data_IF_269242866703
#
_entry.id   IF_269242866703
#
_cell.length_a   1.000
_cell.length_b   1.000
_cell.length_c   1.000
_cell.angle_alpha   90.00
_cell.angle_beta   90.00
_cell.angle_gamma   90.00
#
_symmetry.space_group_name_H-M   'P 1'
#
loop_
_entity.id
_entity.type
_entity.pdbx_description
1 polymer ?
#
# COMPACT_ATOMS: atom_id res chain seq x y z
N UNK A 1 30.65 4.73 -3.90
CA UNK A 1 29.82 4.25 -5.03
C UNK A 1 28.41 5.42 -5.31
N UNK A 2 28.36 6.22 -6.13
CA UNK A 2 27.61 7.45 -6.95
C UNK A 2 26.17 6.96 -6.82
N UNK A 3 25.52 7.15 -5.66
CA UNK A 3 24.40 7.13 -5.42
C UNK A 3 23.49 8.56 -6.19
N UNK A 4 24.01 8.36 -7.56
CA UNK A 4 23.04 9.82 -8.49
C UNK A 4 21.60 8.80 -8.68
N UNK A 5 20.52 9.32 -7.98
CA UNK A 5 19.22 8.88 -8.01
C UNK A 5 18.60 8.51 -9.71
N UNK A 6 18.70 8.22 -9.90
CA UNK A 6 18.24 7.48 -11.58
C UNK A 6 17.46 8.27 -11.90
N UNK A 7 17.66 9.40 -12.33
CA UNK A 7 16.10 10.06 -12.89
C UNK A 7 15.33 9.12 -13.75
N UNK A 8 14.22 8.96 -13.34
CA UNK A 8 13.19 7.99 -14.26
C UNK A 8 12.73 8.57 -15.43
N UNK A 9 12.84 8.31 -16.50
CA UNK A 9 11.73 8.63 -17.75
C UNK A 9 10.25 9.08 -17.11
N UNK A 10 10.17 10.38 -18.03
CA UNK A 10 8.57 11.18 -17.65
C UNK A 10 7.42 10.02 -17.47
N UNK A 11 7.32 9.61 -18.19
CA UNK A 11 6.34 8.16 -18.44
C UNK A 11 6.24 6.99 -16.87
N UNK A 12 7.60 6.65 -16.68
CA UNK A 12 7.93 5.93 -15.73
C UNK A 12 7.55 6.46 -14.16
N UNK A 13 8.31 7.80 -14.34
CA UNK A 13 8.08 8.36 -12.87
C UNK A 13 6.44 8.65 -13.12
N UNK A 14 5.28 8.96 -13.31
CA UNK A 14 4.34 8.64 -13.81
C UNK A 14 3.90 7.83 -13.30
N UNK A 15 4.04 6.59 -12.88
CA UNK A 15 3.42 5.15 -12.76
C UNK A 15 4.05 5.35 -11.25
N UNK A 16 5.58 5.64 -10.71
CA UNK A 16 5.77 5.40 -9.48
C UNK A 16 5.12 6.56 -8.67
N UNK A 17 4.56 7.66 -9.39
CA UNK A 17 3.64 8.85 -8.47
C UNK A 17 2.15 8.16 -8.33
N UNK A 18 1.56 7.34 -9.47
CA UNK A 18 0.55 6.37 -9.03
C UNK A 18 0.43 5.70 -7.88
N UNK A 19 1.20 5.16 -7.94
CA UNK A 19 2.01 4.20 -6.51
C UNK A 19 1.95 4.84 -5.03
N UNK A 20 2.10 5.80 -5.51
CA UNK A 20 2.21 7.15 -4.18
C UNK A 20 0.49 7.40 -3.78
N UNK A 21 -0.07 8.13 -4.69
CA UNK A 21 -1.36 8.11 -4.81
C UNK A 21 -2.19 7.54 -4.13
N UNK A 22 -2.09 5.60 -4.39
CA UNK A 22 -2.50 4.76 -3.87
C UNK A 22 -2.05 3.98 -2.48
N UNK A 23 -1.26 4.27 -2.47
CA UNK A 23 -0.37 3.44 -1.28
C UNK A 23 -0.21 4.49 -0.06
N UNK A 24 -0.04 5.45 -0.72
CA UNK A 24 0.77 6.73 0.01
C UNK A 24 2.13 7.22 -0.07
N UNK A 25 2.74 6.10 -0.15
CA UNK A 25 4.27 5.77 -0.16
C UNK A 25 4.36 4.88 -1.67
N UNK A 26 5.93 4.74 -2.83
CA UNK A 26 5.73 3.62 -3.06
C UNK A 26 6.27 2.20 -2.66
N UNK A 27 5.57 0.89 -2.46
CA UNK A 27 6.17 -0.18 -1.98
C UNK A 27 7.17 -0.19 -2.07
N UNK A 28 7.89 -0.91 -0.68
CA UNK A 28 9.35 -1.41 -1.45
C UNK A 28 9.52 -2.03 -2.33
N UNK A 29 9.00 -3.46 -2.68
CA UNK A 29 9.10 -4.47 -3.43
C UNK A 29 8.41 -3.66 -5.24
N UNK A 30 7.54 -2.17 -5.06
CA UNK A 30 7.88 -1.81 -6.23
C UNK A 30 8.89 -1.03 -6.68
N UNK A 31 9.58 -0.06 -5.95
CA UNK A 31 10.61 0.46 -5.85
C UNK A 31 11.64 0.00 -6.62
N UNK A 32 11.93 -1.20 -5.79
CA UNK A 32 12.99 -2.32 -6.04
C UNK A 32 12.50 -2.63 -7.50
N UNK A 33 11.27 -3.03 -8.21
CA UNK A 33 10.95 -2.95 -9.44
C UNK A 33 11.36 -1.87 -10.27
N UNK A 34 11.07 -0.75 -9.91
CA UNK A 34 11.22 0.48 -10.81
C UNK A 34 12.64 0.77 -10.58
N UNK A 35 13.50 0.56 -9.63
CA UNK A 35 15.04 0.56 -9.84
C UNK A 35 15.70 -0.18 -10.75
N UNK A 36 15.74 -1.68 -10.67
CA UNK A 36 16.11 -2.29 -11.83
C UNK A 36 15.12 -2.50 -13.05
N UNK A 37 14.30 -2.07 -13.20
CA UNK A 37 13.52 -2.61 -14.41
C UNK A 37 13.79 -1.53 -15.30
N UNK A 38 13.49 -0.20 -15.03
CA UNK A 38 13.92 0.90 -15.86
C UNK A 38 15.11 1.01 -16.54
N UNK A 39 16.33 0.47 -15.79
CA UNK A 39 18.44 0.00 -16.11
C UNK A 39 18.09 -0.85 -17.11
N UNK A 40 17.09 -2.22 -17.08
CA UNK A 40 17.45 -3.45 -17.57
C UNK A 40 16.47 -3.53 -18.78
N UNK A 41 15.22 -3.57 -18.17
CA UNK A 41 13.95 -3.38 -19.71
C UNK A 41 12.85 -2.56 -19.15
N UNK A 42 12.89 -1.37 -19.39
CA UNK A 42 12.19 -0.09 -19.57
C UNK A 42 10.93 -0.54 -20.27
N UNK A 43 10.51 -1.21 -21.36
CA UNK A 43 9.60 -1.59 -21.91
C UNK A 43 8.74 -2.41 -21.18
N UNK A 44 9.02 -3.57 -20.89
CA UNK A 44 8.73 -4.46 -19.79
C UNK A 44 8.15 -4.03 -18.68
N UNK A 45 8.92 -3.15 -18.07
CA UNK A 45 8.48 -2.46 -17.06
C UNK A 45 6.91 -1.47 -17.18
N UNK A 46 7.36 -0.56 -18.45
CA UNK A 46 5.76 0.33 -19.13
C UNK A 46 4.61 -0.84 -18.91
N UNK A 47 4.87 -2.53 -19.77
CA UNK A 47 3.52 -3.16 -20.05
C UNK A 47 3.45 -3.38 -18.49
N UNK A 48 4.07 -3.88 -17.36
CA UNK A 48 3.48 -3.99 -16.35
C UNK A 48 2.81 -2.77 -15.93
N UNK A 49 3.30 -1.81 -15.60
CA UNK A 49 2.71 -0.57 -14.89
C UNK A 49 1.23 -0.25 -15.69
N UNK A 50 1.14 -0.53 -16.72
CA UNK A 50 -0.04 -0.39 -17.54
C UNK A 50 -0.99 -1.56 -17.57
N UNK A 51 -0.56 -2.20 -17.17
CA UNK A 51 -1.92 -3.48 -17.05
C UNK A 51 -2.43 -3.09 -15.32
N UNK A 52 -1.23 -2.99 -14.26
CA UNK A 52 -1.73 -2.55 -12.96
C UNK A 52 -2.62 -1.32 -13.38
N UNK A 53 -1.90 -0.14 -14.16
CA UNK A 53 -2.96 0.87 -13.66
C UNK A 53 -4.24 0.16 -14.54
N UNK A 54 -4.67 -0.31 -15.20
CA UNK A 54 -5.72 -0.43 -16.16
C UNK A 54 -6.90 -1.73 -15.09
N UNK A 55 -6.29 -1.98 -14.25
CA UNK A 55 -7.28 -3.10 -13.41
C UNK A 55 -7.53 -1.61 -12.02
N UNK A 56 -6.29 -1.31 -11.47
CA UNK A 56 -6.71 -0.44 -10.15
C UNK A 56 -7.26 1.16 -10.59
N UNK A 57 -7.47 1.56 -11.75
CA UNK A 57 -8.28 2.69 -12.30
C UNK A 57 -9.45 2.35 -13.19
N UNK A 58 -9.93 1.35 -13.03
CA UNK A 58 -11.08 1.01 -13.81
C UNK A 58 -12.13 1.33 -13.03
N UNK A 59 -13.33 2.34 -13.55
CA UNK A 59 -14.36 2.63 -12.84
C UNK A 59 -15.78 1.46 -12.65
N UNK A 60 -15.17 0.48 -12.65
CA UNK A 60 -15.84 -0.99 -12.80
C UNK A 60 -16.38 -0.97 -11.01
N UNK A 61 -15.76 -0.67 -10.41
CA UNK A 61 -15.70 -0.96 -8.68
C UNK A 61 -15.19 0.15 -8.43
N UNK A 62 -15.03 0.98 -7.09
CA UNK A 62 -15.07 1.88 -6.36
C UNK A 62 -13.04 1.45 -5.89
N UNK A 63 -12.55 2.47 -5.53
CA UNK A 63 -10.80 1.78 -4.70
C UNK A 63 -10.98 0.89 -3.74
N UNK A 64 -12.15 1.04 -2.64
CA UNK A 64 -12.32 0.62 -1.60
C UNK A 64 -12.20 -1.28 -1.96
N UNK A 65 -13.26 -1.12 -2.77
CA UNK A 65 -13.55 -3.16 -3.11
C UNK A 65 -12.58 -3.43 -3.96
N UNK A 66 -11.65 -2.42 -5.08
CA UNK A 66 -10.67 -3.17 -5.55
C UNK A 66 -9.51 -3.48 -4.61
N UNK A 67 -9.06 -2.68 -3.76
CA UNK A 67 -8.17 -3.40 -2.71
C UNK A 67 -8.56 -4.10 -1.90
N UNK A 68 -10.04 -4.44 -1.21
CA UNK A 68 -10.18 -5.39 -0.32
C UNK A 68 -10.19 -7.01 -0.91
N UNK A 69 -10.62 -6.55 -2.33
CA UNK A 69 -10.15 -7.74 -2.96
C UNK A 69 -8.98 -8.46 -3.38
N UNK A 70 -7.48 -7.91 -3.92
CA UNK A 70 -6.64 -7.78 -3.99
C UNK A 70 -5.99 -7.97 -2.56
N UNK A 71 -6.40 -7.12 -1.39
CA UNK A 71 -6.43 -7.65 0.24
C UNK A 71 -6.47 -9.25 0.00
N UNK A 72 -7.80 -9.59 -0.24
CA UNK A 72 -7.96 -11.26 0.01
C UNK A 72 -7.31 -12.32 -0.81
N UNK A 73 -7.34 -12.04 -2.16
CA UNK A 73 -6.17 -12.47 -3.12
C UNK A 73 -4.98 -13.02 -2.75
N UNK A 74 -4.46 -11.92 -2.54
CA UNK A 74 -2.99 -12.04 -2.17
C UNK A 74 -2.67 -12.64 -0.39
N UNK A 75 -3.49 -12.32 0.36
CA UNK A 75 -3.34 -13.27 1.53
C UNK A 75 -3.80 -14.90 1.12
N UNK A 76 -4.79 -15.06 0.62
CA UNK A 76 -5.16 -16.66 0.34
C UNK A 76 -3.82 -17.13 -0.72
N UNK A 77 -2.57 -16.38 -1.16
CA UNK A 77 -1.62 -16.54 -2.26
C UNK A 77 -0.16 -16.71 -1.30
N UNK A 78 -0.49 -16.07 -0.34
CA UNK A 78 0.87 -15.92 1.25
C UNK A 78 1.85 -14.77 0.61
N UNK A 79 1.32 -13.54 -0.15
CA UNK A 79 2.08 -12.62 -1.11
C UNK A 79 2.33 -11.23 -0.20
N UNK A 80 3.35 -11.06 0.31
CA UNK A 80 3.81 -9.91 0.88
C UNK A 80 3.00 -8.69 0.24
N UNK A 81 2.91 -8.26 -1.05
CA UNK A 81 1.97 -7.04 -1.25
C UNK A 81 0.94 -7.05 -0.65
N UNK A 82 0.14 -8.02 -0.24
CA UNK A 82 -0.98 -7.84 0.94
C UNK A 82 -1.03 -6.80 1.87
N UNK A 83 -0.24 -6.33 2.76
CA UNK A 83 0.22 -5.52 3.59
C UNK A 83 -0.21 -4.03 2.81
N UNK A 84 0.27 -3.85 1.62
CA UNK A 84 0.22 -2.54 0.98
C UNK A 84 -1.45 -2.62 0.28
N UNK A 85 -1.88 -3.06 -0.09
CA UNK A 85 -3.65 -3.15 -0.23
C UNK A 85 -4.15 -3.38 0.73
N UNK A 86 -4.15 -3.90 1.85
CA UNK A 86 -5.23 -3.27 3.34
C UNK A 86 -4.50 -1.92 3.34
N UNK A 87 -3.24 -1.01 3.81
CA UNK A 87 -3.18 -0.04 3.86
C UNK A 87 -4.10 1.02 2.44
N UNK A 88 -4.10 0.76 1.09
CA UNK A 88 -4.96 1.49 0.09
C UNK A 88 -6.46 0.83 0.38
N UNK A 89 -6.98 0.00 1.09
CA UNK A 89 -8.08 0.13 1.43
C UNK A 89 -8.64 0.87 2.52
N UNK A 90 -7.22 0.84 3.59
CA UNK A 90 -8.15 1.65 4.33
C UNK A 90 -8.01 3.17 4.50
N UNK A 91 -7.21 3.90 3.72
CA UNK A 91 -6.68 5.07 2.87
C UNK A 91 -7.95 5.61 1.93
N UNK A 92 -8.63 4.54 1.34
CA UNK A 92 -10.19 4.17 0.52
C UNK A 92 -11.34 4.37 1.53
N UNK A 93 -11.12 4.25 2.47
CA UNK A 93 -12.33 4.02 3.57
C UNK A 93 -12.99 2.67 4.02
N UNK A 94 -11.99 1.37 4.29
CA UNK A 94 -12.34 0.29 4.59
C UNK A 94 -12.39 0.35 6.17
N UNK A 95 -13.25 -0.53 6.58
CA UNK A 95 -13.13 -0.61 8.36
C UNK A 95 -12.23 -1.40 8.40
N UNK A 96 -12.02 -1.97 9.77
CA UNK A 96 -11.36 -2.96 10.73
C UNK A 96 -11.70 -3.91 10.26
N UNK A 97 -13.01 -4.26 10.24
CA UNK A 97 -14.12 -5.01 10.19
C UNK A 97 -13.96 -5.68 8.97
N UNK A 98 -14.06 -4.68 8.19
CA UNK A 98 -13.62 -5.12 6.67
C UNK A 98 -13.02 -5.97 6.13
N UNK A 99 -11.82 -5.08 6.15
CA UNK A 99 -10.34 -6.04 6.29
C UNK A 99 -10.42 -7.54 7.23
N UNK A 100 -10.84 -7.47 8.42
CA UNK A 100 -11.12 -8.71 9.12
C UNK A 100 -11.73 -10.22 8.57
N UNK A 101 -13.38 -9.37 7.86
CA UNK A 101 -13.63 -10.34 7.42
C UNK A 101 -13.23 -11.05 5.98
N UNK A 102 -12.47 -9.92 5.38
CA UNK A 102 -12.20 -10.36 4.05
C UNK A 102 -11.06 -11.25 4.00
N UNK A 103 -10.40 -11.35 5.24
CA UNK A 103 -9.17 -12.49 6.03
C UNK A 103 -9.94 -13.56 6.54
N UNK A 104 -11.31 -13.73 7.33
CA UNK A 104 -11.74 -14.84 7.27
C UNK A 104 -12.38 -15.75 6.00
N UNK A 105 -13.15 -14.68 4.50
CA UNK A 105 -13.45 -15.09 3.83
C UNK A 105 -12.19 -16.48 2.70
N UNK A 106 -11.34 -15.20 2.92
CA UNK A 106 -9.68 -15.86 2.14
C UNK A 106 -9.39 -17.58 3.39
N UNK A 107 -9.63 -17.29 4.35
CA UNK A 107 -9.67 -18.96 5.20
C UNK A 107 -10.80 -19.83 4.60
N UNK A 108 -11.84 -19.46 4.57
CA UNK A 108 -13.01 -20.68 4.38
C UNK A 108 -12.73 -20.66 2.60
N UNK A 109 -12.67 -20.02 1.72
CA UNK A 109 -12.58 -20.07 0.27
C UNK A 109 -11.36 -20.71 -0.12
N UNK A 110 -9.95 -20.36 0.26
CA UNK A 110 -8.88 -20.78 0.18
C UNK A 110 -8.26 -22.49 0.77
N UNK A 111 -9.30 -22.42 2.31
CA UNK A 111 -9.05 -23.63 2.79
C UNK A 111 -7.92 -23.34 3.30
N UNK A 112 -7.68 -23.08 4.79
CA UNK A 112 -6.80 -23.19 6.01
C UNK A 112 -6.39 -21.92 6.71
N UNK A 113 -5.97 -21.90 8.03
CA UNK A 113 -6.27 -20.95 9.20
C UNK A 113 -4.81 -20.16 8.78
N UNK A 114 -4.11 -20.32 7.82
CA UNK A 114 -3.23 -19.03 7.37
C UNK A 114 -3.38 -18.06 6.58
N UNK A 115 -4.11 -17.65 5.93
CA UNK A 115 -4.79 -16.52 5.33
C UNK A 115 -5.05 -15.36 6.65
N UNK A 116 -6.04 -16.20 7.94
CA UNK A 116 -6.86 -15.60 8.61
C UNK A 116 -5.60 -15.01 9.77
N UNK A 117 -5.01 -15.72 10.01
CA UNK A 117 -3.48 -16.22 11.48
C UNK A 117 -2.80 -14.65 10.32
N UNK A 118 -2.20 -14.80 9.31
CA UNK A 118 -1.59 -13.69 8.85
C UNK A 118 -2.05 -12.32 8.42
N UNK A 119 -3.78 -12.49 8.42
CA UNK A 119 -4.09 -11.10 7.94
C UNK A 119 -4.54 -10.55 9.34
N UNK A 120 -4.44 -11.12 10.36
CA UNK A 120 -4.50 -10.77 12.16
C UNK A 120 -3.61 -10.04 12.13
N UNK A 121 -2.29 -10.64 11.80
CA UNK A 121 -0.68 -9.97 12.33
C UNK A 121 -0.93 -8.94 11.48
N UNK A 122 -1.00 -8.67 10.26
CA UNK A 122 -0.54 -7.88 9.51
C UNK A 122 -1.58 -6.38 9.73
N UNK A 123 -3.08 -7.10 10.36
CA UNK A 123 -3.74 -5.64 10.74
C UNK A 123 -3.42 -5.10 12.15
N UNK A 124 -3.06 -5.89 12.95
CA UNK A 124 -2.69 -5.56 14.44
C UNK A 124 -1.07 -4.62 14.31
N UNK A 125 -0.33 -4.91 12.87
CA UNK A 125 0.73 -4.10 12.64
C UNK A 125 -0.06 -2.80 12.32
N UNK A 126 -0.43 -2.61 11.08
CA UNK A 126 -1.11 -1.16 10.73
C UNK A 126 -1.61 -1.00 11.56
N UNK A 127 -2.62 -1.37 12.68
CA UNK A 127 -3.23 -0.09 13.75
C UNK A 127 -1.99 0.20 14.49
N UNK A 128 -1.36 -0.38 14.86
CA UNK A 128 -0.43 0.06 15.82
C UNK A 128 0.69 1.45 15.14
N UNK A 129 0.71 1.30 13.72
CA UNK A 129 1.57 2.51 12.90
C UNK A 129 0.16 3.54 12.85
N UNK A 130 -0.48 3.24 12.42
CA UNK A 130 -1.58 3.85 12.86
C UNK A 130 -2.10 5.11 13.62
N UNK A 131 -1.92 3.92 14.89
CA UNK A 131 -2.17 4.80 16.28
C UNK A 131 -0.69 5.69 16.83
N UNK A 132 0.46 4.99 16.21
CA UNK A 132 1.60 5.50 16.67
C UNK A 132 2.08 7.09 15.57
N UNK A 133 1.46 7.19 14.64
CA UNK A 133 1.60 8.53 13.99
C UNK A 133 0.23 9.95 14.14
N UNK A 134 -1.16 8.90 15.12
CA UNK A 134 -2.06 10.18 15.48
C UNK A 134 -1.25 10.51 16.78
N UNK A 135 -0.45 9.77 17.44
CA UNK A 135 0.36 9.90 18.58
C UNK A 135 1.43 11.02 18.78
N UNK A 136 2.23 10.68 17.88
CA UNK A 136 3.30 11.66 17.31
C UNK A 136 3.01 12.94 16.86
N UNK A 137 1.61 13.19 15.95
CA UNK A 137 1.14 14.03 15.32
C UNK A 137 0.47 15.24 16.78
N UNK A 138 -0.09 14.67 17.82
CA UNK A 138 -0.70 15.52 18.54
C UNK A 138 0.69 16.09 19.67
N UNK A 139 2.19 15.50 19.77
CA UNK A 139 3.35 15.58 20.34
C UNK A 139 3.40 17.07 19.94
N UNK A 140 3.57 16.67 18.69
CA UNK A 140 4.37 18.58 17.81
C UNK A 140 3.23 19.57 17.83
N UNK A 141 2.00 19.52 18.47
CA UNK A 141 1.16 20.76 18.17
C UNK A 141 1.31 21.70 19.83
N UNK A 142 1.55 20.93 20.65
CA UNK A 142 2.15 21.56 22.24
C UNK A 142 2.96 22.39 22.39
N UNK A 143 4.28 22.57 21.81
CA UNK A 143 5.20 23.30 22.17
C UNK A 143 5.46 24.86 21.40
N UNK A 144 4.13 25.28 20.13
CA UNK A 144 4.44 26.26 20.08
C UNK A 144 3.74 27.36 20.49
N UNK A 145 3.39 27.07 21.84
CA UNK A 145 2.06 28.69 22.39
C UNK A 145 2.75 28.92 23.53
N UNK A 146 4.31 28.80 23.86
CA UNK A 146 4.49 29.60 25.28
C UNK A 146 5.86 30.28 24.65
N UNK A 147 5.76 31.37 24.15
CA UNK A 147 6.90 32.61 24.12
C UNK A 147 6.28 33.67 23.49
N UNK A 148 5.73 34.50 24.47
CA UNK A 148 5.72 35.87 24.39
C UNK A 148 4.88 36.38 25.47
N UNK A 149 5.60 37.03 26.24
CA UNK A 149 5.62 38.06 27.19
C UNK A 149 5.97 38.39 28.48
N UNK A 150 7.21 39.46 28.18
CA UNK A 150 7.55 40.25 29.42
C UNK A 150 8.82 41.26 28.93
#
# INVERSE_FOLDING_TARGET
MDDAAQVLPSDLAMFRDIHTDIFGVVPPLTAARFAIGASVDPDFLRLVEQMHTHVFYSDLFDAKILHLMAWGILLSCGDKPAQSHALAARRSGASWEELHFVAELACVVAGGLGPLSEGAALLAQLKDEERNRQEGHIGHGLDAGCATEA
#
